data_IF_424756930112
#
_entry.id   IF_424756930112
#
_cell.length_a   1.000
_cell.length_b   1.000
_cell.length_c   1.000
_cell.angle_alpha   90.00
_cell.angle_beta   90.00
_cell.angle_gamma   90.00
#
_symmetry.space_group_name_H-M   'P 1'
#
loop_
_entity.id
_entity.type
_entity.pdbx_description
1 polymer ?
#
# COMPACT_ATOMS: atom_id res chain seq x y z
N UNK A 1 -13.68 -5.85 -18.67
CA UNK A 1 -12.74 -6.42 -18.00
C UNK A 1 -12.80 -5.63 -16.66
N UNK A 2 -13.47 -6.88 -15.89
CA UNK A 2 -13.63 -6.21 -14.68
C UNK A 2 -12.59 -6.47 -13.63
N UNK A 3 -11.44 -5.60 -12.92
CA UNK A 3 -10.38 -5.70 -12.31
C UNK A 3 -11.03 -4.93 -10.85
N UNK A 4 -10.20 -6.48 -9.80
CA UNK A 4 -10.68 -6.15 -8.12
C UNK A 4 -9.50 -5.89 -7.92
N UNK A 5 -8.12 -6.70 -8.15
CA UNK A 5 -6.90 -7.10 -7.65
C UNK A 5 -6.08 -5.68 -8.18
N UNK A 6 -5.41 -4.96 -7.02
CA UNK A 6 -4.97 -3.78 -7.36
C UNK A 6 -3.04 -4.06 -8.22
N UNK A 7 -2.89 -5.30 -8.21
CA UNK A 7 -1.63 -5.49 -9.72
C UNK A 7 -2.37 -5.74 -11.04
N UNK A 8 -3.24 -5.71 -10.77
CA UNK A 8 -4.49 -5.83 -12.02
C UNK A 8 -4.48 -4.25 -12.66
N UNK A 9 -4.51 -3.50 -11.98
CA UNK A 9 -5.14 -1.85 -11.80
C UNK A 9 -4.53 -1.57 -13.17
N UNK A 10 -5.04 -0.78 -14.14
CA UNK A 10 -3.69 0.54 -14.91
C UNK A 10 -3.75 0.77 -13.96
N UNK A 11 -2.68 1.70 -14.35
CA UNK A 11 -1.38 3.25 -13.98
C UNK A 11 -2.13 4.14 -13.01
N UNK A 12 -3.83 4.60 -13.87
CA UNK A 12 -4.73 5.48 -13.55
C UNK A 12 -5.11 4.95 -12.16
N UNK A 13 -5.76 4.22 -12.47
CA UNK A 13 -6.18 3.11 -11.13
C UNK A 13 -5.71 2.97 -10.09
N UNK A 14 -4.09 2.46 -10.03
CA UNK A 14 -3.16 2.91 -8.98
C UNK A 14 -3.06 3.91 -8.68
N UNK A 15 -2.88 4.91 -9.36
CA UNK A 15 -2.68 6.09 -8.75
C UNK A 15 -3.34 6.37 -8.00
N UNK A 16 -5.12 6.76 -8.54
CA UNK A 16 -6.43 6.75 -7.73
C UNK A 16 -6.41 5.89 -6.69
N UNK A 17 -6.39 4.82 -6.32
CA UNK A 17 -6.39 4.30 -4.65
C UNK A 17 -5.02 4.79 -4.26
N UNK A 18 -4.07 4.72 -4.51
CA UNK A 18 -3.01 5.67 -3.66
C UNK A 18 -2.80 6.97 -3.09
N UNK A 19 -3.72 7.46 -4.23
CA UNK A 19 -3.76 8.85 -3.73
C UNK A 19 -4.80 9.13 -2.69
N UNK A 20 -5.70 8.37 -2.91
CA UNK A 20 -6.63 8.02 -2.27
C UNK A 20 -6.30 7.48 -0.58
N UNK A 21 -5.49 6.29 -0.68
CA UNK A 21 -4.97 6.32 0.54
C UNK A 21 -4.08 7.20 1.64
N UNK A 22 -2.98 7.62 0.32
CA UNK A 22 -2.37 8.71 1.09
C UNK A 22 -3.15 10.42 1.81
N UNK A 23 -4.39 10.30 1.25
CA UNK A 23 -5.06 11.61 1.56
C UNK A 23 -5.39 11.11 3.36
N UNK A 24 -5.88 9.70 3.07
CA UNK A 24 -6.68 8.80 4.24
C UNK A 24 -5.55 9.22 5.25
N UNK A 25 -4.05 8.97 5.48
CA UNK A 25 -3.11 8.96 6.52
C UNK A 25 -2.84 10.40 6.72
N UNK A 26 -3.33 11.19 5.82
CA UNK A 26 -2.72 12.69 6.19
C UNK A 26 -1.36 13.59 5.27
N UNK A 27 -1.14 12.48 4.06
CA UNK A 27 0.44 12.41 3.48
C UNK A 27 -0.22 13.11 1.93
N UNK A 28 1.20 13.85 1.81
CA UNK A 28 0.71 14.60 0.00
C UNK A 28 0.91 13.49 -0.91
N UNK A 29 -0.07 13.84 -2.43
CA UNK A 29 0.60 13.12 -2.98
C UNK A 29 2.01 13.46 -4.18
N UNK A 30 3.08 13.24 -3.45
CA UNK A 30 4.17 13.47 -4.05
C UNK A 30 4.66 12.56 -5.08
N UNK A 31 5.54 12.45 -6.29
CA UNK A 31 6.04 11.55 -6.84
C UNK A 31 6.41 10.15 -6.36
N UNK A 32 6.94 10.46 -5.67
CA UNK A 32 8.03 9.62 -4.61
C UNK A 32 7.26 8.87 -3.36
N UNK A 33 5.90 9.48 -2.87
CA UNK A 33 5.16 8.63 -2.26
C UNK A 33 4.00 7.78 -3.22
N UNK A 34 4.04 7.99 -4.56
CA UNK A 34 3.08 7.24 -4.82
C UNK A 34 4.17 5.90 -5.56
N UNK A 35 5.19 6.30 -5.97
CA UNK A 35 6.41 5.51 -5.96
C UNK A 35 6.59 4.15 -5.01
N UNK A 36 6.87 4.91 -3.44
CA UNK A 36 6.57 3.59 -2.54
C UNK A 36 5.73 3.39 -2.51
N UNK A 37 4.37 3.81 -2.76
CA UNK A 37 2.90 2.68 -2.55
C UNK A 37 3.14 1.75 -3.65
N UNK A 38 3.57 2.29 -4.95
CA UNK A 38 3.69 0.83 -5.57
C UNK A 38 4.16 -0.12 -5.32
N UNK A 39 5.68 0.35 -4.94
CA UNK A 39 6.97 -0.83 -4.48
C UNK A 39 6.55 -1.56 -3.72
N UNK A 40 6.00 -1.10 -2.43
CA UNK A 40 5.00 -1.75 -1.56
C UNK A 40 4.18 -2.79 -1.98
N UNK A 41 3.43 -2.35 -2.38
CA UNK A 41 2.43 -3.34 -3.13
C UNK A 41 2.80 -4.60 -3.71
N UNK A 42 3.97 -4.43 -4.96
CA UNK A 42 4.65 -5.17 -4.86
C UNK A 42 5.48 -6.05 -4.65
N UNK A 43 6.07 -5.83 -3.26
CA UNK A 43 6.49 -6.24 -2.52
C UNK A 43 5.71 -7.25 -1.59
N UNK A 44 4.69 -6.54 -0.84
CA UNK A 44 3.53 -7.55 -0.61
C UNK A 44 2.85 -8.77 -1.23
N UNK A 45 2.63 -8.30 -2.83
CA UNK A 45 2.11 -9.45 -3.98
C UNK A 45 0.59 -9.93 -3.58
N UNK A 46 -0.24 -8.58 -3.15
CA UNK A 46 -1.32 -8.80 -2.82
C UNK A 46 -2.54 -8.95 -3.89
N UNK A 47 -3.05 -10.02 -3.35
CA UNK A 47 -3.93 -10.68 -4.77
C UNK A 47 -5.51 -10.66 -3.84
N UNK A 48 -5.90 -10.45 -2.82
CA UNK A 48 -7.05 -10.02 -2.45
C UNK A 48 -7.92 -8.99 -2.84
N UNK A 49 -8.80 -8.87 -3.20
CA UNK A 49 -10.02 -7.94 -3.82
C UNK A 49 -9.98 -6.59 -3.15
N UNK A 50 -9.58 -5.31 -4.17
CA UNK A 50 -9.88 -4.15 -3.17
C UNK A 50 -8.78 -3.99 -2.41
N UNK A 51 -7.49 -4.74 -2.44
CA UNK A 51 -6.59 -5.32 -1.21
C UNK A 51 -5.33 -4.84 -1.23
N UNK A 52 -4.12 -3.54 -1.16
CA UNK A 52 -3.04 -3.94 -1.38
C UNK A 52 -1.93 -3.81 -1.00
N UNK A 53 -2.34 -4.17 0.23
CA UNK A 53 -1.42 -4.46 1.42
C UNK A 53 -1.99 -5.56 2.12
N UNK A 54 -2.72 -6.77 1.94
CA UNK A 54 -3.04 -7.58 2.83
C UNK A 54 -4.00 -7.07 4.07
N UNK A 55 -4.38 -6.21 4.32
CA UNK A 55 -5.11 -5.37 5.39
C UNK A 55 -6.12 -7.13 6.03
N UNK A 56 -6.02 -7.22 6.98
CA UNK A 56 -7.13 -7.75 7.79
C UNK A 56 -8.19 -7.21 8.48
N UNK A 57 -8.53 -6.06 8.27
CA UNK A 57 -9.41 -5.21 8.87
C UNK A 57 -10.82 -5.56 8.51
N UNK A 58 -12.02 -5.77 9.30
CA UNK A 58 -13.50 -6.12 8.58
C UNK A 58 -13.85 -4.98 8.09
N UNK A 59 -15.01 -5.29 7.09
CA UNK A 59 -15.52 -4.33 6.68
C UNK A 59 -16.97 -5.02 6.30
N UNK A 60 -17.92 -4.44 6.56
CA UNK A 60 -19.35 -4.48 5.83
C UNK A 60 -19.51 -5.37 4.72
N UNK A 61 -19.87 -6.73 4.58
CA UNK A 61 -19.50 -7.28 3.34
C UNK A 61 -18.64 -7.71 3.23
N UNK A 62 -17.03 -8.06 3.88
CA UNK A 62 -16.07 -8.07 3.54
C UNK A 62 -15.97 -9.75 3.89
N UNK A 63 -15.26 -10.56 3.03
CA UNK A 63 -15.23 -12.10 2.97
C UNK A 63 -13.21 -12.32 3.33
N UNK A 64 -13.45 -13.81 4.30
CA UNK A 64 -11.96 -13.92 4.16
C UNK A 64 -11.12 -14.64 2.63
N UNK A 65 -10.26 -13.96 3.09
CA UNK A 65 -9.16 -14.42 1.66
C UNK A 65 -8.73 -15.38 1.95
N UNK A 66 -8.00 -15.94 2.63
CA UNK A 66 -7.24 -17.00 3.21
C UNK A 66 -7.27 -17.34 4.75
N UNK A 67 -6.45 -18.15 5.75
CA UNK A 67 -6.62 -18.81 6.96
C UNK A 67 -6.07 -17.49 7.75
N UNK A 68 -5.08 -16.82 7.53
CA UNK A 68 -4.45 -15.58 8.25
C UNK A 68 -5.45 -14.34 8.65
N UNK A 69 -6.69 -14.05 8.11
CA UNK A 69 -7.15 -13.38 8.01
C UNK A 69 -7.13 -12.13 7.24
N UNK A 70 -6.35 -12.13 5.94
CA UNK A 70 -7.00 -11.17 5.20
C UNK A 70 -8.07 -11.21 3.97
N UNK A 71 -8.64 -9.96 3.89
CA UNK A 71 -10.18 -9.59 3.68
C UNK A 71 -10.08 -9.39 2.25
N UNK A 72 -11.21 -10.03 1.46
CA UNK A 72 -11.87 -8.94 0.13
C UNK A 72 -12.39 -8.68 1.02
N UNK A 73 -12.25 -7.19 0.08
CA UNK A 73 -13.44 -5.37 0.11
C UNK A 73 -14.25 -6.29 -1.05
N UNK A 74 -15.88 -5.39 -0.70
CA UNK A 74 -16.62 -5.08 -2.08
C UNK A 74 -16.77 -4.56 -2.75
N UNK A 75 -16.19 -3.57 -2.40
CA UNK A 75 -15.93 -1.46 -3.08
C UNK A 75 -14.73 -0.88 -2.84
N UNK A 76 -13.98 -0.63 -3.81
CA UNK A 76 -12.96 0.44 -4.13
C UNK A 76 -13.02 1.12 -2.65
N UNK A 77 -14.20 2.12 -2.33
CA UNK A 77 -14.02 2.84 -1.48
C UNK A 77 -13.42 2.01 0.39
N UNK A 78 -14.36 0.63 0.53
CA UNK A 78 -13.88 0.25 1.52
C UNK A 78 -12.49 -0.23 1.79
N UNK A 79 -12.49 -1.11 0.46
CA UNK A 79 -10.21 -0.92 0.54
C UNK A 79 -9.47 0.13 0.86
N UNK A 80 -9.97 1.51 0.37
CA UNK A 80 -9.17 2.22 0.41
C UNK A 80 -9.14 2.38 2.06
N UNK A 81 -10.66 2.30 3.01
CA UNK A 81 -10.46 2.56 3.80
C UNK A 81 -10.00 1.63 5.11
N UNK A 82 -10.26 0.31 4.43
CA UNK A 82 -9.63 -0.38 5.49
C UNK A 82 -7.99 -0.45 5.58
N UNK A 83 -7.17 0.20 4.22
CA UNK A 83 -6.01 0.12 4.14
C UNK A 83 -5.41 1.45 5.01
N UNK A 84 -6.13 2.44 4.91
CA UNK A 84 -6.10 3.72 5.87
C UNK A 84 -5.89 3.20 7.38
N UNK A 85 -7.06 2.26 7.81
CA UNK A 85 -7.26 1.57 9.31
C UNK A 85 -5.85 1.00 9.62
N UNK A 86 -5.37 0.19 8.53
CA UNK A 86 -4.11 -0.75 8.75
C UNK A 86 -3.26 0.04 9.41
N UNK A 87 -3.01 1.23 8.62
CA UNK A 87 -1.72 1.75 7.89
C UNK A 87 -1.70 2.79 9.56
N UNK A 88 -2.76 2.90 10.09
CA UNK A 88 -2.73 4.24 11.28
C UNK A 88 -3.10 3.56 12.89
N UNK A 89 -2.76 1.97 12.32
CA UNK A 89 -2.64 1.35 13.74
C UNK A 89 -1.63 1.15 14.86
N UNK A 90 -0.89 1.99 14.37
CA UNK A 90 0.42 2.01 15.22
C UNK A 90 1.79 0.92 14.84
N UNK A 91 1.53 0.28 13.90
CA UNK A 91 2.48 -0.82 13.33
C UNK A 91 3.36 -0.11 12.39
N UNK A 92 2.92 1.08 11.94
CA UNK A 92 3.95 1.54 11.00
C UNK A 92 4.73 2.76 11.21
N UNK A 93 4.85 3.54 12.01
CA UNK A 93 4.92 5.08 12.44
C UNK A 93 6.02 5.22 12.08
N UNK A 94 7.21 4.58 11.12
CA UNK A 94 8.25 4.93 10.49
C UNK A 94 7.99 5.57 9.03
N UNK A 95 7.21 4.39 8.47
CA UNK A 95 6.25 4.57 6.97
C UNK A 95 5.66 6.10 7.23
N UNK A 96 4.49 6.21 8.16
CA UNK A 96 3.31 7.20 8.38
C UNK A 96 4.15 8.41 8.30
N UNK A 97 5.28 8.91 9.44
CA UNK A 97 6.10 9.67 9.13
C UNK A 97 6.88 10.60 8.11
N UNK A 98 7.34 9.16 7.45
CA UNK A 98 8.08 9.45 6.17
C UNK A 98 6.89 10.01 5.20
N UNK A 99 6.20 9.63 4.86
CA UNK A 99 4.70 9.45 3.79
C UNK A 99 4.33 10.94 3.95
N UNK A 100 3.62 11.13 5.32
CA UNK A 100 3.55 12.51 5.77
C UNK A 100 4.59 13.91 5.70
N UNK A 101 5.70 13.74 5.70
CA UNK A 101 6.65 14.55 5.31
C UNK A 101 6.95 14.83 3.34
N UNK A 102 6.42 13.38 2.98
CA UNK A 102 6.63 13.68 1.34
C UNK A 102 7.68 13.25 1.31
N UNK A 103 7.76 12.13 0.68
CA UNK A 103 9.71 11.81 0.29
C UNK A 103 9.61 12.29 -1.34
N UNK A 104 10.74 13.10 -1.07
CA UNK A 104 10.87 13.62 -2.24
C UNK A 104 12.26 13.23 -3.00
N UNK A 105 12.68 11.97 -3.00
CA UNK A 105 14.22 11.79 -3.85
C UNK A 105 13.87 10.37 -3.54
N UNK A 106 14.47 9.09 -4.53
CA UNK A 106 14.98 7.98 -4.24
C UNK A 106 15.37 7.74 -3.88
N UNK A 107 17.17 8.59 -2.97
CA UNK A 107 17.75 7.87 -1.97
C UNK A 107 17.15 7.74 -0.79
N UNK A 108 16.16 8.96 -0.65
CA UNK A 108 14.81 8.79 0.35
C UNK A 108 13.89 7.54 0.36
N UNK A 109 13.28 6.98 -0.84
CA UNK A 109 12.60 6.34 -0.56
C UNK A 109 13.19 4.72 -0.32
N UNK A 110 14.50 4.65 -0.62
CA UNK A 110 15.57 3.53 -0.51
C UNK A 110 15.90 3.17 0.98
N UNK A 111 15.95 4.52 1.29
CA UNK A 111 16.14 5.04 2.96
C UNK A 111 15.25 4.40 3.54
N UNK A 112 13.93 4.70 3.43
CA UNK A 112 13.15 4.39 3.94
C UNK A 112 12.59 2.78 3.70
N UNK A 113 13.11 1.98 2.85
CA UNK A 113 12.82 0.37 2.61
C UNK A 113 13.71 0.07 3.41
N UNK A 114 15.10 0.19 3.49
CA UNK A 114 15.92 -0.09 4.49
C UNK A 114 15.60 -0.10 5.69
N UNK A 115 15.27 0.79 6.30
CA UNK A 115 14.77 1.35 7.59
C UNK A 115 13.31 0.72 8.42
N UNK A 116 12.65 0.53 7.41
CA UNK A 116 11.56 -0.52 7.52
C UNK A 116 11.59 -1.98 7.50
N UNK A 117 12.95 -2.27 7.41
CA UNK A 117 12.91 -4.17 6.76
C UNK A 117 12.62 -4.60 5.20
N UNK A 118 11.90 -3.66 4.59
CA UNK A 118 11.24 -4.17 3.54
C UNK A 118 12.43 -4.31 2.16
N UNK A 119 13.16 -4.28 2.30
CA UNK A 119 14.52 -4.69 1.84
C UNK A 119 14.98 -6.47 1.99
N UNK A 120 15.10 -6.48 3.93
CA UNK A 120 15.02 -7.93 3.97
C UNK A 120 14.21 -8.89 3.59
N UNK A 121 12.74 -8.25 3.68
CA UNK A 121 11.58 -9.39 3.35
C UNK A 121 11.61 -9.72 2.42
N UNK A 122 12.15 -9.48 0.92
CA UNK A 122 12.23 -9.72 -0.62
C UNK A 122 13.48 -10.14 -0.52
N UNK A 123 14.49 -10.34 0.12
CA UNK A 123 15.47 -10.57 -0.53
C UNK A 123 17.05 -9.32 -1.28
N UNK A 124 16.00 -8.57 -1.59
CA UNK A 124 16.52 -7.05 -2.46
C UNK A 124 14.94 -5.93 -2.66
N UNK A 125 15.80 -5.04 -2.87
CA UNK A 125 14.65 -3.93 -4.23
C UNK A 125 15.33 -4.68 -5.50
N UNK A 126 14.38 -4.19 -6.12
CA UNK A 126 14.24 -4.60 -7.49
C UNK A 126 14.79 -3.14 -8.65
N UNK A 127 15.57 -3.66 -9.53
CA UNK A 127 16.64 -2.81 -9.38
C UNK A 127 16.34 -1.51 -10.20
N UNK A 128 14.94 -1.87 -10.55
CA UNK A 128 14.44 0.07 -11.48
C UNK A 128 13.97 0.82 -10.12
N UNK A 129 14.15 0.12 -8.83
CA UNK A 129 13.55 1.32 -7.15
C UNK A 129 14.92 1.89 -6.58
N UNK A 130 16.24 1.26 -7.43
CA UNK A 130 17.35 1.46 -7.08
C UNK A 130 18.73 2.97 -7.91
#
# INVERSE_FOLDING_TARGET
>A
LIKYVTKDFTQAEQTKMYTDILAGIGAPTTQYNLLWMKLWRAIEGASATYNPWNSTQSKPGSTKYNSIGVKNYLTFSDGVSATVTTLLNGNYPTIIKALRKGLSSHAEMVELAKLTQLWDMTGRIPAKWQ
#
